data_IF_741721059518
#
_entry.id   IF_741721059518
#
_cell.length_a   1.000
_cell.length_b   1.000
_cell.length_c   1.000
_cell.angle_alpha   90.00
_cell.angle_beta   90.00
_cell.angle_gamma   90.00
#
_symmetry.space_group_name_H-M   'P 1'
#
loop_
_entity.id
_entity.type
_entity.pdbx_description
1 polymer ?
#
# COMPACT_ATOMS: atom_id res chain seq x y z
N UNK A 1 -11.40 -22.28 -22.54
CA UNK A 1 -11.10 -22.19 -20.77
C UNK A 1 -12.82 -21.66 -19.98
N UNK A 2 -12.79 -22.13 -19.22
CA UNK A 2 -13.76 -21.93 -18.49
C UNK A 2 -13.73 -21.53 -17.19
N UNK A 3 -14.63 -20.28 -17.09
CA UNK A 3 -14.06 -19.39 -15.61
C UNK A 3 -15.72 -19.77 -14.81
N UNK A 4 -14.88 -20.42 -13.33
CA UNK A 4 -15.75 -20.50 -11.91
C UNK A 4 -15.59 -19.27 -11.17
N UNK A 5 -17.10 -19.21 -10.62
CA UNK A 5 -17.05 -17.87 -9.52
C UNK A 5 -16.58 -18.85 -8.14
N UNK A 6 -15.43 -18.55 -7.61
CA UNK A 6 -15.19 -19.33 -6.41
C UNK A 6 -15.80 -17.99 -5.18
N UNK A 7 -16.59 -18.19 -4.19
CA UNK A 7 -16.14 -17.64 -2.87
C UNK A 7 -14.93 -18.36 -2.06
N UNK A 8 -14.25 -18.02 -1.86
CA UNK A 8 -13.35 -18.41 -0.96
C UNK A 8 -14.41 -18.69 0.83
N UNK A 9 -13.93 -19.66 1.54
CA UNK A 9 -14.66 -19.25 2.78
C UNK A 9 -14.16 -18.22 3.69
N UNK A 10 -15.51 -17.92 4.68
CA UNK A 10 -15.26 -16.60 5.57
C UNK A 10 -13.92 -16.37 5.96
N UNK A 11 -13.72 -17.88 6.87
CA UNK A 11 -12.38 -17.67 7.49
C UNK A 11 -10.95 -17.61 6.85
N UNK A 12 -11.09 -18.18 5.60
CA UNK A 12 -9.61 -18.37 4.83
C UNK A 12 -9.88 -16.44 3.89
N UNK A 13 -11.48 -16.01 3.42
CA UNK A 13 -11.28 -14.59 3.26
C UNK A 13 -10.82 -13.56 4.54
N UNK A 14 -10.97 -13.87 5.52
CA UNK A 14 -10.44 -13.09 6.41
C UNK A 14 -8.93 -13.13 6.92
N UNK A 15 -8.58 -13.85 7.10
CA UNK A 15 -6.91 -14.40 6.81
C UNK A 15 -6.09 -13.75 6.09
N UNK A 16 -6.44 -13.54 5.01
CA UNK A 16 -6.05 -12.75 3.92
C UNK A 16 -6.55 -11.61 3.39
N UNK A 17 -7.59 -10.86 4.23
CA UNK A 17 -7.95 -9.79 4.07
C UNK A 17 -8.63 -9.51 2.81
N UNK A 18 -9.27 -10.87 1.76
CA UNK A 18 -10.09 -10.92 0.63
C UNK A 18 -11.82 -10.41 1.36
N UNK A 19 -12.37 -9.78 0.54
CA UNK A 19 -13.53 -9.48 0.26
C UNK A 19 -14.54 -10.66 0.58
N UNK A 20 -15.63 -11.16 1.20
CA UNK A 20 -16.38 -12.00 0.63
C UNK A 20 -17.44 -11.70 -0.35
N UNK A 21 -16.74 -11.93 -1.62
CA UNK A 21 -17.39 -11.72 -2.95
C UNK A 21 -16.74 -13.04 -3.63
N UNK A 22 -17.92 -13.29 -4.50
CA UNK A 22 -17.37 -14.14 -5.78
C UNK A 22 -16.12 -13.63 -6.86
N UNK A 23 -14.69 -14.87 -6.65
CA UNK A 23 -13.90 -14.71 -6.98
C UNK A 23 -13.90 -14.89 -8.88
N UNK A 24 -13.28 -14.56 -9.95
CA UNK A 24 -13.64 -15.44 -11.18
C UNK A 24 -12.16 -16.12 -11.17
N UNK A 25 -11.94 -17.76 -11.57
CA UNK A 25 -11.08 -18.39 -11.62
C UNK A 25 -10.91 -19.33 -12.51
N UNK A 26 -10.20 -19.47 -13.24
CA UNK A 26 -10.12 -20.31 -14.12
C UNK A 26 -9.96 -22.24 -13.73
N UNK A 27 -11.13 -23.02 -14.45
CA UNK A 27 -11.33 -24.04 -13.54
C UNK A 27 -10.26 -25.06 -13.38
N UNK A 28 -9.13 -25.08 -14.54
CA UNK A 28 -8.03 -25.71 -13.91
C UNK A 28 -7.17 -25.43 -13.16
N UNK A 29 -6.74 -23.99 -12.09
CA UNK A 29 -6.48 -23.14 -11.48
C UNK A 29 -7.19 -23.32 -9.97
N UNK A 30 -7.97 -23.85 -9.81
CA UNK A 30 -9.35 -23.24 -8.96
C UNK A 30 -8.08 -24.39 -7.39
N UNK A 31 -7.55 -25.58 -7.59
CA UNK A 31 -7.12 -26.51 -6.64
C UNK A 31 -5.45 -26.30 -6.28
N UNK A 32 -5.29 -25.23 -7.28
CA UNK A 32 -3.69 -25.12 -7.25
C UNK A 32 -3.73 -23.61 -5.98
N UNK A 33 -4.82 -22.60 -6.64
CA UNK A 33 -4.77 -21.39 -5.78
C UNK A 33 -5.43 -21.74 -4.43
N UNK A 34 -6.46 -22.63 -4.24
CA UNK A 34 -6.83 -23.14 -2.79
C UNK A 34 -6.89 -23.81 -2.50
N UNK A 35 -5.72 -23.84 -2.39
CA UNK A 35 -5.33 -25.59 -1.81
C UNK A 35 -4.52 -25.23 0.53
N UNK A 36 -3.63 -25.36 0.09
CA UNK A 36 -3.41 -25.71 2.00
C UNK A 36 -3.33 -24.27 2.17
N UNK A 37 -2.59 -23.03 1.45
CA UNK A 37 -2.65 -21.96 1.51
C UNK A 37 -3.26 -21.08 0.45
N UNK A 38 -4.09 -19.73 0.42
CA UNK A 38 -4.46 -19.25 -0.91
C UNK A 38 -3.22 -18.40 -1.43
N UNK A 39 -3.10 -18.91 -2.55
CA UNK A 39 -2.21 -18.47 -3.84
C UNK A 39 -2.35 -16.70 -4.25
N UNK A 40 -2.36 -15.53 -3.21
CA UNK A 40 -2.88 -14.90 -3.51
C UNK A 40 -2.17 -13.84 -4.76
N UNK A 41 -0.79 -13.83 -5.27
CA UNK A 41 -0.49 -13.53 -6.20
C UNK A 41 -1.20 -14.35 -7.55
N UNK A 42 -0.76 -15.70 -7.49
CA UNK A 42 -1.95 -16.35 -8.27
C UNK A 42 -3.27 -15.77 -8.73
N UNK A 43 -4.21 -15.61 -7.37
CA UNK A 43 -5.56 -14.87 -7.76
C UNK A 43 -5.66 -13.74 -8.02
N UNK A 44 -4.41 -12.97 -8.44
CA UNK A 44 -4.56 -11.46 -9.00
C UNK A 44 -4.58 -11.83 -10.22
N UNK A 45 -3.54 -12.65 -10.25
CA UNK A 45 -3.24 -12.78 -11.98
C UNK A 45 -4.81 -13.80 -12.65
N UNK A 46 -5.50 -14.16 -12.22
CA UNK A 46 -6.71 -14.94 -12.49
C UNK A 46 -7.63 -13.68 -12.60
N UNK A 47 -7.40 -12.89 -11.58
CA UNK A 47 -9.04 -11.41 -11.60
C UNK A 47 -7.90 -10.60 -13.03
N UNK A 48 -6.78 -10.04 -13.05
CA UNK A 48 -6.39 -9.88 -14.38
C UNK A 48 -6.56 -10.12 -15.52
N UNK A 49 -6.65 -11.62 -15.34
CA UNK A 49 -6.80 -12.22 -16.56
C UNK A 49 -8.37 -12.62 -17.44
N UNK A 50 -9.56 -12.39 -16.09
CA UNK A 50 -10.60 -12.23 -16.43
C UNK A 50 -11.33 -10.90 -16.89
N UNK A 51 -10.71 -9.51 -16.34
CA UNK A 51 -10.98 -8.54 -16.39
C UNK A 51 -10.22 -8.33 -18.15
N UNK A 52 -9.38 -8.71 -18.48
CA UNK A 52 -8.76 -8.79 -20.15
C UNK A 52 -9.48 -9.43 -21.13
N UNK A 53 -10.32 -10.68 -20.94
CA UNK A 53 -11.36 -11.55 -21.30
C UNK A 53 -12.88 -11.00 -21.32
N UNK A 54 -13.40 -10.35 -20.16
CA UNK A 54 -14.55 -9.83 -19.80
C UNK A 54 -14.46 -8.95 -19.48
N UNK A 55 -14.26 -7.12 -20.72
CA UNK A 55 -14.21 -6.00 -19.61
C UNK A 55 -15.79 -5.71 -19.42
N UNK A 56 -16.37 -5.81 -19.70
CA UNK A 56 -17.74 -5.48 -19.12
C UNK A 56 -18.25 -5.93 -18.11
N UNK A 57 -17.09 -7.02 -17.32
CA UNK A 57 -17.66 -7.63 -16.19
C UNK A 57 -16.47 -7.19 -15.41
N UNK A 58 -15.77 -5.83 -15.42
CA UNK A 58 -14.74 -5.61 -14.56
C UNK A 58 -15.75 -4.57 -13.55
N UNK A 59 -16.58 -3.68 -13.58
CA UNK A 59 -17.53 -3.38 -13.36
C UNK A 59 -17.52 -4.09 -11.61
N UNK A 60 -17.98 -4.83 -11.94
CA UNK A 60 -18.52 -6.03 -10.66
C UNK A 60 -17.51 -6.46 -9.71
N UNK A 61 -15.96 -6.65 -10.81
CA UNK A 61 -14.94 -7.15 -9.74
C UNK A 61 -13.77 -5.97 -9.23
N UNK A 62 -14.00 -4.77 -9.76
CA UNK A 62 -13.03 -3.69 -9.33
C UNK A 62 -13.10 -3.77 -8.18
N UNK A 63 -13.45 -3.64 -6.91
CA UNK A 63 -13.45 -3.01 -5.44
C UNK A 63 -12.69 -4.64 -5.33
N UNK A 64 -13.31 -6.08 -5.32
CA UNK A 64 -12.16 -7.23 -4.97
C UNK A 64 -10.88 -7.01 -5.66
N UNK A 65 -10.73 -6.57 -6.97
CA UNK A 65 -9.58 -6.99 -7.49
C UNK A 65 -8.19 -5.90 -7.00
N UNK A 66 -9.05 -4.51 -6.60
CA UNK A 66 -8.22 -3.63 -5.83
C UNK A 66 -7.92 -3.90 -4.32
N UNK A 67 -8.45 -4.73 -3.45
CA UNK A 67 -8.62 -5.22 -2.36
C UNK A 67 -7.42 -6.05 -2.69
N UNK A 68 -7.57 -7.05 -3.72
CA UNK A 68 -6.84 -8.41 -3.72
C UNK A 68 -4.93 -7.73 -3.60
N UNK A 69 -5.05 -6.75 -4.69
CA UNK A 69 -3.59 -5.61 -4.71
C UNK A 69 -3.21 -5.62 -4.00
N UNK A 70 -4.30 -4.81 -2.54
CA UNK A 70 -3.20 -4.50 -1.07
C UNK A 70 -2.72 -5.29 -0.40
N UNK A 71 -3.58 -6.67 -0.43
CA UNK A 71 -3.36 -7.87 0.42
C UNK A 71 -1.98 -8.22 0.10
N UNK A 72 -1.95 -8.27 -1.20
CA UNK A 72 -0.58 -9.21 -1.75
C UNK A 72 0.24 -8.42 -1.96
N UNK A 73 0.23 -7.12 -1.82
CA UNK A 73 1.66 -6.26 -1.99
C UNK A 73 1.92 -6.24 -0.18
N UNK A 74 1.18 -6.43 0.67
CA UNK A 74 1.29 -6.29 2.13
C UNK A 74 1.93 -7.74 2.69
N UNK A 75 1.66 -8.77 2.28
CA UNK A 75 2.08 -10.33 2.45
C UNK A 75 3.32 -9.73 1.58
N UNK A 76 3.88 -9.55 0.45
CA UNK A 76 5.39 -9.44 -0.30
C UNK A 76 6.16 -8.64 0.87
N UNK A 77 5.49 -7.20 1.23
CA UNK A 77 5.98 -6.38 1.99
C UNK A 77 6.47 -7.16 3.48
N UNK A 78 5.94 -8.10 3.95
CA UNK A 78 6.34 -8.77 5.26
C UNK A 78 7.43 -9.75 4.75
N UNK A 79 7.14 -10.62 4.03
CA UNK A 79 8.20 -11.34 2.91
C UNK A 79 9.14 -10.58 2.43
N UNK A 80 9.61 -9.29 2.74
CA UNK A 80 10.65 -8.95 2.00
C UNK A 80 10.47 -8.80 0.45
N UNK A 81 9.92 -9.32 -0.37
CA UNK A 81 10.16 -9.35 -1.58
C UNK A 81 9.66 -8.42 -2.14
N UNK A 82 10.78 -6.80 -1.94
CA UNK A 82 10.31 -5.79 -2.42
C UNK A 82 10.26 -5.57 -3.86
N UNK A 83 10.72 -6.33 -4.94
CA UNK A 83 10.88 -6.08 -5.91
C UNK A 83 9.27 -6.71 -6.31
N UNK A 84 8.83 -7.41 -6.16
CA UNK A 84 7.58 -8.29 -6.51
C UNK A 84 6.31 -7.42 -5.69
N UNK A 85 6.88 -6.50 -4.16
CA UNK A 85 5.69 -5.64 -4.12
C UNK A 85 5.53 -4.35 -4.56
N UNK A 86 7.17 -4.19 -5.31
CA UNK A 86 6.31 -2.56 -5.87
C UNK A 86 5.68 -3.30 -7.81
N UNK A 87 5.59 -3.98 -8.31
CA UNK A 87 5.53 -4.43 -9.17
C UNK A 87 3.67 -4.87 -8.60
N UNK A 88 3.20 -5.42 -8.14
CA UNK A 88 2.14 -5.77 -7.85
C UNK A 88 1.35 -4.24 -7.43
N UNK A 89 2.19 -3.38 -6.52
CA UNK A 89 1.51 -1.80 -6.17
C UNK A 89 1.41 -1.28 -7.26
N UNK A 90 2.26 -1.10 -8.53
CA UNK A 90 1.88 -0.45 -10.05
C UNK A 90 0.65 -1.39 -10.27
N UNK A 91 0.90 -2.69 -10.44
CA UNK A 91 -0.56 -3.13 -11.06
C UNK A 91 -1.58 -2.11 -10.40
N UNK A 92 -1.78 -1.95 -9.11
CA UNK A 92 -2.90 -2.17 -8.18
C UNK A 92 -3.30 -0.44 -8.91
N UNK A 93 -1.87 0.28 -8.79
CA UNK A 93 -2.37 1.78 -8.89
C UNK A 93 -2.80 2.19 -10.57
N UNK A 94 -2.70 1.06 -11.62
CA UNK A 94 -3.28 1.17 -12.88
C UNK A 94 -4.95 0.94 -12.52
N UNK A 95 -5.30 0.33 -11.53
CA UNK A 95 -6.78 -0.24 -11.53
C UNK A 95 -7.18 1.12 -10.48
N UNK A 96 -6.71 1.59 -9.43
CA UNK A 96 -7.11 2.33 -8.73
C UNK A 96 -6.24 3.58 -8.63
N UNK A 97 -5.46 4.85 -9.39
CA UNK A 97 -4.29 5.71 -9.17
C UNK A 97 -4.37 6.51 -8.02
N UNK A 98 -5.37 6.98 -7.71
CA UNK A 98 -5.50 7.70 -6.12
C UNK A 98 -5.67 6.68 -4.64
N UNK A 99 -5.44 5.26 -5.10
CA UNK A 99 -5.70 4.86 -4.00
C UNK A 99 -4.40 4.97 -3.01
N UNK A 100 -4.31 5.60 -1.89
CA UNK A 100 -3.36 6.47 -1.07
C UNK A 100 -2.77 4.86 -0.51
N UNK A 101 -3.35 3.93 -0.01
CA UNK A 101 -2.39 2.76 0.41
C UNK A 101 -1.53 2.14 -0.20
N UNK A 102 -2.07 1.49 -1.68
CA UNK A 102 -1.11 1.47 -2.64
C UNK A 102 -0.53 2.01 -2.75
N UNK A 103 -0.47 3.51 -2.88
CA UNK A 103 0.64 4.61 -2.76
C UNK A 103 1.94 4.27 -1.54
N UNK A 104 0.97 4.34 -0.31
CA UNK A 104 2.44 4.44 0.62
C UNK A 104 2.84 2.98 0.44
N UNK A 105 1.88 1.73 0.18
CA UNK A 105 3.20 0.24 0.06
C UNK A 105 4.04 0.65 -1.28
N UNK A 106 4.08 1.33 -2.37
CA UNK A 106 4.97 1.29 -3.33
C UNK A 106 5.95 1.92 -2.57
N UNK A 107 5.67 2.75 -1.83
CA UNK A 107 6.97 3.67 -0.88
C UNK A 107 7.65 2.92 -0.31
N UNK A 108 6.89 1.87 0.36
CA UNK A 108 7.75 0.83 1.06
C UNK A 108 8.26 0.07 0.42
N UNK A 109 7.72 -0.97 -0.42
CA UNK A 109 8.73 -1.16 -1.52
C UNK A 109 9.74 -0.52 -2.04
N UNK A 110 9.82 0.33 -2.37
CA UNK A 110 11.10 1.13 -3.17
C UNK A 110 11.90 1.50 -1.92
N UNK A 111 11.51 1.84 -0.74
CA UNK A 111 12.44 1.83 -0.05
C UNK A 111 12.98 0.98 0.78
N UNK A 112 12.32 0.02 1.25
CA UNK A 112 13.14 -1.43 1.15
C UNK A 112 14.29 -2.00 -0.02
N UNK A 113 14.21 -0.99 -1.34
CA UNK A 113 15.34 -1.69 -2.10
C UNK A 113 16.32 -0.59 -2.17
N UNK A 114 16.25 0.01 -1.21
CA UNK A 114 17.44 1.48 -0.91
C UNK A 114 17.02 2.85 -1.52
N UNK A 115 15.82 2.80 -2.59
CA UNK A 115 15.67 3.92 -3.12
C UNK A 115 14.31 4.48 -2.60
N UNK A 116 15.14 5.68 -1.89
CA UNK A 116 14.95 5.90 -0.54
C UNK A 116 14.05 7.59 -1.37
N UNK A 117 14.63 8.15 -2.51
CA UNK A 117 14.21 9.53 -3.07
C UNK A 117 13.27 8.92 -3.98
N UNK A 118 13.08 7.91 -4.49
CA UNK A 118 11.35 7.47 -5.33
C UNK A 118 10.63 7.16 -4.21
N UNK A 119 11.02 6.57 -3.41
CA UNK A 119 10.00 6.14 -1.93
C UNK A 119 9.42 7.47 -1.35
N UNK A 120 9.97 8.75 -0.88
CA UNK A 120 9.49 9.99 -0.23
C UNK A 120 8.77 10.39 -1.32
N UNK A 121 8.94 10.82 -2.87
CA UNK A 121 7.76 11.36 -3.77
C UNK A 121 6.70 10.34 -3.56
N UNK A 122 6.36 9.23 -3.14
CA UNK A 122 4.80 8.66 -3.04
C UNK A 122 4.80 8.79 -1.74
N UNK A 123 4.89 8.52 -0.66
CA UNK A 123 4.75 9.12 0.67
C UNK A 123 4.01 10.56 0.29
N UNK A 124 5.15 11.32 -0.02
CA UNK A 124 4.89 13.20 -0.34
C UNK A 124 3.18 13.00 -0.84
N UNK A 125 3.58 12.37 -2.02
CA UNK A 125 2.05 12.26 -3.20
C UNK A 125 1.22 12.04 -2.01
N UNK A 126 0.85 10.70 -0.90
CA UNK A 126 -0.21 9.85 0.10
C UNK A 126 0.03 11.28 0.99
N UNK A 127 0.34 11.34 1.13
CA UNK A 127 0.59 12.91 2.31
C UNK A 127 -0.85 13.80 1.63
N UNK A 128 -0.54 14.30 0.55
CA UNK A 128 -0.88 15.44 -0.16
C UNK A 128 -2.31 15.02 -0.18
N UNK A 129 -2.83 13.68 -0.94
CA UNK A 129 -4.25 13.33 -0.64
C UNK A 129 -4.61 13.11 0.10
N UNK A 130 -4.18 12.66 1.64
CA UNK A 130 -4.75 12.25 2.55
C UNK A 130 -5.37 13.41 3.24
N UNK A 131 -4.40 14.40 3.02
CA UNK A 131 -4.71 15.79 3.39
C UNK A 131 -5.96 16.65 2.88
N UNK A 132 -5.71 16.32 1.50
CA UNK A 132 -7.18 16.69 1.03
C UNK A 132 -8.08 15.87 1.04
N UNK A 133 -7.89 14.52 1.59
CA UNK A 133 -9.63 14.21 1.91
C UNK A 133 -9.68 14.13 3.66
N UNK A 134 -9.30 14.86 4.40
CA UNK A 134 -9.08 14.86 5.77
C UNK A 134 -8.97 14.09 6.25
N UNK A 135 -8.26 12.65 5.78
CA UNK A 135 -7.80 11.62 6.26
C UNK A 135 -6.68 11.31 6.70
N UNK A 136 -6.60 11.70 7.86
CA UNK A 136 -5.33 11.43 9.10
C UNK A 136 -4.84 10.42 9.49
N UNK A 137 -3.43 10.29 8.78
CA UNK A 137 -2.21 9.26 9.31
C UNK A 137 -1.41 9.45 9.80
N UNK A 138 -1.08 9.45 11.65
CA UNK A 138 -0.06 10.19 11.66
C UNK A 138 1.56 8.96 11.87
N UNK A 139 1.15 8.12 11.33
CA UNK A 139 1.95 7.03 11.21
C UNK A 139 2.69 7.25 9.43
N UNK A 140 2.20 7.39 8.98
CA UNK A 140 2.40 8.02 7.14
C UNK A 140 3.14 9.50 7.11
N UNK A 141 2.75 10.23 8.33
CA UNK A 141 3.40 11.75 7.87
C UNK A 141 4.38 11.91 8.98
N UNK A 142 4.70 10.72 10.06
CA UNK A 142 6.06 10.56 10.77
C UNK A 142 6.94 9.46 10.01
N UNK A 143 6.52 8.65 9.05
CA UNK A 143 7.43 7.89 8.07
C UNK A 143 7.98 8.69 6.51
N UNK A 144 6.80 9.73 6.36
CA UNK A 144 7.36 10.95 5.29
C UNK A 144 8.32 11.53 5.69
N UNK A 145 7.93 12.32 6.99
CA UNK A 145 9.16 13.68 7.58
C UNK A 145 10.36 12.64 8.26
N UNK A 146 10.46 11.29 8.71
CA UNK A 146 11.90 10.50 8.58
C UNK A 146 12.62 10.10 7.27
N UNK A 147 11.99 10.03 6.24
CA UNK A 147 12.44 10.21 4.99
C UNK A 147 12.86 10.93 4.31
N UNK A 148 11.91 12.37 4.57
CA UNK A 148 12.50 14.12 4.22
C UNK A 148 14.03 14.06 5.40
N UNK A 149 13.92 13.88 6.46
CA UNK A 149 15.60 13.88 6.97
C UNK A 149 16.59 13.56 6.61
N UNK A 150 16.31 12.19 6.10
CA UNK A 150 17.39 11.49 5.73
C UNK A 150 17.67 11.69 4.23
N UNK A 151 17.13 12.73 3.91
CA UNK A 151 17.60 13.16 2.77
C UNK A 151 17.74 14.95 2.46
N UNK A 152 18.41 14.96 4.26
CA UNK A 152 18.93 16.23 4.17
C UNK A 152 17.13 17.74 4.14
N UNK A 153 16.07 17.07 3.90
CA UNK A 153 15.45 17.98 3.57
C UNK A 153 14.34 18.45 4.74
N UNK A 154 14.70 19.35 5.41
CA UNK A 154 14.83 19.29 7.20
C UNK A 154 13.58 20.46 7.48
N UNK A 155 13.37 21.46 6.15
CA UNK A 155 12.21 22.14 6.59
C UNK A 155 11.20 21.08 6.08
N UNK A 156 10.91 20.91 5.32
CA UNK A 156 9.67 19.87 4.66
C UNK A 156 9.44 18.90 6.10
N UNK A 157 10.42 17.99 6.73
CA UNK A 157 9.97 17.18 7.46
C UNK A 157 9.59 18.20 8.86
N UNK A 158 10.28 19.37 9.38
CA UNK A 158 9.67 20.00 10.45
C UNK A 158 7.94 20.38 10.20
N UNK A 159 8.05 20.86 8.59
CA UNK A 159 6.25 21.07 8.37
C UNK A 159 5.08 19.85 8.43
N UNK A 160 5.80 18.66 8.10
CA UNK A 160 4.79 17.66 8.22
C UNK A 160 4.97 17.14 9.37
N UNK A 161 6.11 17.23 10.49
CA UNK A 161 6.21 17.05 12.15
C UNK A 161 4.94 18.27 13.16
N UNK A 162 4.57 19.42 12.30
CA UNK A 162 4.27 20.27 13.14
C UNK A 162 2.51 20.46 13.14
N UNK A 163 1.94 19.93 11.73
CA UNK A 163 0.63 19.12 11.16
C UNK A 163 0.39 18.09 12.53
N UNK A 164 1.21 17.32 12.99
CA UNK A 164 1.00 16.16 13.84
C UNK A 164 1.05 16.99 15.54
N UNK A 165 1.34 17.66 15.46
CA UNK A 165 1.62 18.47 17.05
C UNK A 165 0.15 18.02 18.12
N UNK A 166 -0.65 18.47 17.66
CA UNK A 166 -2.09 18.56 18.47
C UNK A 166 -2.84 16.93 18.60
N UNK A 167 -1.89 16.26 18.02
CA UNK A 167 -2.73 14.64 17.40
C UNK A 167 -1.99 13.60 18.62
N UNK A 168 -0.72 14.19 18.73
CA UNK A 168 0.04 13.06 19.19
C UNK A 168 0.97 13.94 20.46
N UNK A 169 -0.05 14.22 21.78
CA UNK A 169 0.46 14.89 22.67
C UNK A 169 1.62 14.31 23.51
N UNK A 170 0.82 12.80 23.96
CA UNK A 170 1.55 12.42 24.50
C UNK A 170 2.92 10.67 23.89
N UNK A 171 2.47 10.67 22.32
CA UNK A 171 3.96 10.20 21.93
C UNK A 171 5.28 10.53 21.83
N UNK A 172 5.88 10.09 23.21
CA UNK A 172 7.36 10.65 23.41
C UNK A 172 8.27 10.54 21.95
N UNK A 173 8.04 9.63 21.17
CA UNK A 173 9.11 9.66 19.78
C UNK A 173 8.93 10.37 18.64
N UNK A 174 7.44 10.93 18.92
CA UNK A 174 7.19 12.11 18.32
C UNK A 174 7.96 13.28 18.29
N UNK A 175 7.66 13.67 19.63
CA UNK A 175 8.54 15.29 20.32
C UNK A 175 9.97 14.89 20.80
N UNK A 176 10.29 13.62 20.23
CA UNK A 176 12.04 13.40 20.39
C UNK A 176 12.50 13.84 18.41
N UNK A 177 11.93 12.66 17.67
CA UNK A 177 11.76 12.92 16.29
C UNK A 177 11.02 14.68 16.01
N UNK A 178 10.69 15.21 15.93
CA UNK A 178 10.65 16.56 16.17
C UNK A 178 11.47 17.65 16.60
N UNK A 179 11.92 17.46 17.63
CA UNK A 179 12.77 18.14 18.02
C UNK A 179 14.44 18.05 17.60
N UNK A 180 14.85 16.29 17.17
CA UNK A 180 16.09 16.58 16.19
C UNK A 180 16.06 17.74 14.89
N UNK A 181 14.56 17.05 14.43
CA UNK A 181 15.01 18.00 12.61
C UNK A 181 14.57 19.17 12.81
N UNK A 182 14.25 19.74 14.53
CA UNK A 182 14.51 21.17 14.60
C UNK A 182 15.81 21.79 15.00
N UNK A 183 16.23 21.33 15.52
CA UNK A 183 17.66 21.06 16.10
C UNK A 183 18.64 21.57 14.86
N UNK A 184 18.36 20.24 14.24
CA UNK A 184 19.40 20.32 12.73
C UNK A 184 18.88 21.30 11.86
N UNK A 185 17.55 21.58 11.46
CA UNK A 185 17.26 22.42 10.58
C UNK A 185 17.98 24.15 11.82
N UNK A 186 17.90 24.12 12.44
CA UNK A 186 18.38 25.51 13.19
C UNK A 186 20.17 25.43 13.07
N UNK A 187 20.86 24.48 13.24
CA UNK A 187 22.23 24.51 13.20
C UNK A 187 22.67 24.75 11.52
N UNK A 188 22.40 25.13 10.74
CA UNK A 188 22.83 25.32 9.14
C UNK A 188 23.50 26.80 8.80
N UNK A 189 23.74 27.78 10.13
CA UNK A 189 24.27 28.98 9.21
C UNK A 189 25.72 28.82 10.41
#
# INVERSE_FOLDING_TARGET
MSWVLVRPDREVAASVGLPDTEIPVRAEHVDRIFGRRVDLAALVDEVEAFAAAEPDAIAKIEATAIAMFGAVVDELLRDRNFELAESYALRGLRWAPGLISLRVQLGRAQHGMGRAAEATVHWLAAVTAARSEQRWSPMLWLLTARALMEQDQLDAAATLLDDLADMLPEQYEFWELRGLVRDLAGNGD
#
